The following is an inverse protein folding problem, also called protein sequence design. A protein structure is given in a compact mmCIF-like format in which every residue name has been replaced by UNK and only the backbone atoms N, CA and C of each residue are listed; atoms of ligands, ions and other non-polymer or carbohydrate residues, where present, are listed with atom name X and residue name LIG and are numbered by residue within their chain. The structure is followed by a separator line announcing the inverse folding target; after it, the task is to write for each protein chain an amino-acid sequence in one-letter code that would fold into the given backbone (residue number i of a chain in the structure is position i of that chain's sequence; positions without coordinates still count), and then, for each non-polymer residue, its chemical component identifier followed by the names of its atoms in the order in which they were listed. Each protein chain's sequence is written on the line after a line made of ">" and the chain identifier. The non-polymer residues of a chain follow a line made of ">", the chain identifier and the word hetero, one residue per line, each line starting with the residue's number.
data_IF_743904363303
#
_entry.id   IF_743904363303
#
_cell.length_a   1.000
_cell.length_b   1.000
_cell.length_c   1.000
_cell.angle_alpha   90.00
_cell.angle_beta   90.00
_cell.angle_gamma   90.00
#
_symmetry.space_group_name_H-M   'P 1'
#
loop_
_entity.id
_entity.type
_entity.pdbx_description
1 polymer ?
#
# COMPACT_ATOMS: atom_id res chain seq x y z
N UNK A 1 -57.48 -76.13 -48.04
CA UNK A 1 -56.08 -75.90 -48.15
C UNK A 1 -55.66 -74.51 -47.73
N UNK A 2 -55.53 -74.01 -46.26
CA UNK A 2 -55.18 -72.62 -45.75
C UNK A 2 -53.47 -72.29 -45.88
N UNK A 3 -52.84 -72.22 -46.21
CA UNK A 3 -51.69 -71.21 -46.11
C UNK A 3 -51.48 -70.24 -45.12
N UNK A 4 -51.10 -70.49 -44.16
CA UNK A 4 -51.06 -69.39 -42.79
C UNK A 4 -49.63 -68.82 -43.12
N UNK A 5 -49.42 -67.34 -44.01
CA UNK A 5 -48.31 -66.83 -43.97
C UNK A 5 -48.03 -65.81 -42.34
N UNK A 6 -46.73 -66.97 -41.84
CA UNK A 6 -46.26 -66.18 -40.86
C UNK A 6 -45.03 -65.14 -40.97
N UNK A 7 -45.31 -63.68 -40.65
CA UNK A 7 -44.80 -62.63 -40.82
C UNK A 7 -43.78 -62.88 -39.49
N UNK A 8 -42.47 -62.98 -40.22
CA UNK A 8 -41.30 -62.61 -39.05
C UNK A 8 -40.87 -60.89 -39.25
N UNK A 9 -41.40 -60.52 -37.68
CA UNK A 9 -40.57 -59.13 -37.28
C UNK A 9 -39.58 -59.14 -37.07
N UNK A 10 -38.26 -58.75 -37.33
CA UNK A 10 -37.17 -58.82 -36.92
C UNK A 10 -36.92 -57.44 -36.12
N UNK A 11 -36.98 -57.51 -34.61
CA UNK A 11 -36.65 -56.50 -34.10
C UNK A 11 -35.33 -56.39 -34.16
N UNK A 12 -34.89 -54.99 -34.72
CA UNK A 12 -33.56 -54.43 -34.91
C UNK A 12 -32.83 -54.45 -33.56
N UNK A 13 -32.06 -55.27 -32.94
CA UNK A 13 -31.16 -55.04 -31.52
C UNK A 13 -30.54 -53.72 -31.80
N UNK A 14 -30.86 -52.80 -31.20
CA UNK A 14 -30.63 -51.56 -30.98
C UNK A 14 -28.89 -52.31 -30.25
N UNK A 15 -27.95 -51.44 -30.74
CA UNK A 15 -26.68 -51.70 -29.99
C UNK A 15 -26.38 -51.15 -28.85
N UNK A 16 -26.35 -51.50 -28.09
CA UNK A 16 -26.36 -51.02 -26.79
C UNK A 16 -24.99 -50.49 -26.29
N UNK A 17 -24.18 -50.87 -27.12
CA UNK A 17 -22.58 -50.66 -26.87
C UNK A 17 -21.65 -49.33 -27.30
N UNK A 18 -22.60 -48.59 -27.57
CA UNK A 18 -22.32 -46.89 -27.45
C UNK A 18 -23.49 -45.83 -26.58
N UNK A 19 -23.90 -46.28 -25.88
CA UNK A 19 -24.76 -45.76 -24.83
C UNK A 19 -23.60 -45.30 -23.79
N UNK A 20 -22.99 -46.38 -23.07
CA UNK A 20 -22.11 -45.83 -22.26
C UNK A 20 -20.73 -44.92 -22.86
N UNK A 21 -20.41 -45.10 -23.92
CA UNK A 21 -19.05 -44.26 -24.62
C UNK A 21 -19.94 -42.99 -24.64
N UNK A 22 -21.31 -42.28 -24.87
CA UNK A 22 -21.60 -41.43 -24.98
C UNK A 22 -21.95 -40.61 -23.92
N UNK A 23 -22.34 -41.31 -22.85
CA UNK A 23 -22.54 -40.73 -21.09
C UNK A 23 -21.23 -40.01 -20.89
N UNK A 24 -20.20 -41.33 -21.07
CA UNK A 24 -18.53 -40.87 -20.81
C UNK A 24 -18.63 -39.68 -21.26
N UNK A 25 -18.29 -39.20 -22.59
CA UNK A 25 -18.30 -38.40 -23.31
C UNK A 25 -18.76 -36.86 -22.95
N UNK A 26 -20.44 -37.35 -22.62
CA UNK A 26 -21.07 -36.38 -21.80
C UNK A 26 -20.24 -35.54 -20.60
N UNK A 27 -20.13 -36.83 -19.86
CA UNK A 27 -19.61 -36.37 -18.00
C UNK A 27 -18.23 -35.76 -18.16
N UNK A 28 -17.24 -35.69 -19.22
CA UNK A 28 -16.32 -35.34 -19.56
C UNK A 28 -16.42 -33.68 -19.85
N UNK A 29 -17.72 -33.41 -20.70
CA UNK A 29 -17.82 -32.31 -21.64
C UNK A 29 -18.50 -31.25 -19.81
N UNK A 30 -19.20 -31.82 -19.32
CA UNK A 30 -20.03 -31.13 -18.22
C UNK A 30 -18.64 -30.91 -17.06
N UNK A 31 -17.52 -32.00 -16.54
CA UNK A 31 -16.61 -31.53 -16.25
C UNK A 31 -16.00 -30.71 -16.91
N UNK A 32 -15.39 -30.61 -17.64
CA UNK A 32 -14.93 -29.31 -18.50
C UNK A 32 -15.59 -27.93 -18.97
N UNK A 33 -16.66 -27.77 -18.82
CA UNK A 33 -17.06 -26.88 -18.86
C UNK A 33 -17.79 -26.66 -17.32
N UNK A 34 -17.49 -26.93 -16.05
CA UNK A 34 -18.15 -26.86 -14.98
C UNK A 34 -16.84 -26.18 -14.77
N UNK A 35 -15.21 -27.39 -14.93
CA UNK A 35 -13.70 -26.79 -14.50
C UNK A 35 -13.42 -25.09 -15.07
N UNK A 36 -13.99 -25.21 -16.35
CA UNK A 36 -13.86 -23.70 -17.08
C UNK A 36 -15.01 -22.60 -16.17
N UNK A 37 -15.77 -22.68 -15.78
CA UNK A 37 -16.82 -21.96 -15.32
C UNK A 37 -16.34 -21.36 -14.05
N UNK A 38 -15.85 -22.54 -13.22
CA UNK A 38 -15.25 -22.47 -11.81
C UNK A 38 -13.72 -21.73 -11.77
N UNK A 39 -13.29 -21.94 -13.00
CA UNK A 39 -11.99 -21.08 -13.49
C UNK A 39 -12.54 -19.75 -13.62
N UNK A 40 -12.91 -19.25 -14.61
CA UNK A 40 -13.19 -17.79 -14.81
C UNK A 40 -14.26 -17.20 -13.82
N UNK A 41 -14.88 -17.69 -13.12
CA UNK A 41 -15.88 -17.25 -11.96
C UNK A 41 -13.89 -16.63 -10.97
N UNK A 42 -13.67 -17.78 -10.59
CA UNK A 42 -12.46 -16.94 -9.82
C UNK A 42 -11.54 -16.38 -10.33
N UNK A 43 -11.44 -16.43 -11.30
CA UNK A 43 -10.67 -14.52 -11.97
C UNK A 43 -11.25 -13.78 -11.45
N UNK A 44 -12.44 -13.58 -11.63
CA UNK A 44 -13.06 -12.49 -11.25
C UNK A 44 -13.18 -11.98 -9.69
N UNK A 45 -13.54 -12.82 -8.73
CA UNK A 45 -13.42 -12.68 -7.87
C UNK A 45 -12.28 -11.84 -6.94
N UNK A 46 -12.31 -10.76 -6.42
CA UNK A 46 -11.38 -10.09 -5.64
C UNK A 46 -10.61 -11.08 -4.80
N UNK A 47 -9.77 -10.94 -4.51
CA UNK A 47 -8.27 -11.38 -3.49
C UNK A 47 -9.14 -10.78 -2.28
N UNK A 48 -9.05 -11.50 -0.92
CA UNK A 48 -9.23 -10.68 0.12
C UNK A 48 -7.31 -10.95 1.01
N UNK A 49 -6.65 -12.02 0.20
CA UNK A 49 -5.17 -11.57 0.71
C UNK A 49 -4.77 -10.18 1.49
N UNK A 50 -4.58 -10.13 2.42
CA UNK A 50 -3.68 -8.83 3.20
C UNK A 50 -2.12 -9.21 2.84
N UNK A 51 -1.52 -7.62 2.70
CA UNK A 51 -0.29 -7.69 2.20
C UNK A 51 0.53 -7.87 3.78
N UNK A 52 1.18 -8.53 4.17
CA UNK A 52 2.41 -8.44 5.02
C UNK A 52 2.71 -6.95 5.16
N UNK A 53 2.64 -6.43 6.35
CA UNK A 53 3.28 -4.74 6.18
C UNK A 53 5.03 -5.00 6.27
N UNK A 54 5.22 -6.17 6.96
CA UNK A 54 6.84 -6.01 7.65
C UNK A 54 7.49 -6.43 6.40
N UNK A 55 7.06 -7.21 5.52
CA UNK A 55 7.54 -7.67 4.20
C UNK A 55 6.92 -6.06 3.42
N UNK A 56 5.78 -5.13 3.26
CA UNK A 56 6.00 -3.67 2.55
C UNK A 56 6.83 -2.80 3.12
N UNK A 57 7.08 -2.38 3.92
CA UNK A 57 7.79 -1.59 5.13
C UNK A 57 9.01 -2.03 5.48
N UNK A 58 9.06 -3.46 5.08
CA UNK A 58 11.18 -4.09 5.39
C UNK A 58 11.07 -4.37 6.70
N UNK A 59 12.18 -4.82 7.29
CA UNK A 59 12.31 -5.60 8.61
C UNK A 59 13.24 -4.01 9.32
N UNK A 60 12.36 -3.44 10.31
CA UNK A 60 13.09 -2.49 11.10
C UNK A 60 14.08 -3.02 12.08
N UNK A 61 15.02 -2.79 12.12
CA UNK A 61 15.39 -3.40 13.83
C UNK A 61 15.11 -2.39 14.80
N UNK A 62 15.33 -3.04 16.19
CA UNK A 62 14.89 -2.16 17.58
C UNK A 62 15.02 -0.58 17.78
N UNK A 63 13.66 0.12 17.85
CA UNK A 63 13.90 1.50 17.54
C UNK A 63 13.82 1.92 16.46
N UNK A 64 14.00 1.34 15.07
CA UNK A 64 13.79 2.12 13.86
C UNK A 64 12.70 1.77 13.51
N UNK A 65 12.28 2.15 12.46
CA UNK A 65 10.82 2.90 11.92
C UNK A 65 10.76 3.04 10.22
N UNK A 66 10.46 2.53 9.36
CA UNK A 66 9.98 3.14 7.84
C UNK A 66 10.10 4.58 7.94
N UNK A 67 10.39 5.49 7.40
CA UNK A 67 10.10 6.78 7.15
C UNK A 67 9.44 6.65 5.79
N UNK A 68 8.62 7.19 5.33
CA UNK A 68 7.67 8.17 4.57
C UNK A 68 7.57 9.24 4.63
N UNK A 69 8.01 10.00 3.23
CA UNK A 69 7.68 11.25 2.93
C UNK A 69 6.70 11.62 1.79
N UNK A 70 5.57 12.12 2.09
CA UNK A 70 5.00 12.21 1.17
C UNK A 70 3.78 11.22 0.30
N UNK A 71 4.52 10.84 -0.90
CA UNK A 71 4.43 10.01 -1.80
C UNK A 71 5.91 8.99 -1.74
N UNK A 72 6.84 8.97 -1.29
CA UNK A 72 7.94 8.34 -1.52
C UNK A 72 8.42 7.18 0.33
N UNK A 73 8.58 5.79 0.10
CA UNK A 73 9.03 5.25 1.17
C UNK A 73 10.69 5.64 0.86
N UNK A 74 11.01 6.34 2.12
CA UNK A 74 12.84 6.64 2.06
C UNK A 74 13.69 5.65 2.31
N UNK A 75 15.23 5.25 2.18
CA UNK A 75 15.87 3.91 2.45
C UNK A 75 16.09 4.23 3.66
N UNK A 76 16.57 5.48 4.48
CA UNK A 76 16.44 5.89 5.54
C UNK A 76 15.49 5.48 6.80
N UNK A 77 15.92 5.39 7.82
CA UNK A 77 14.76 5.01 9.11
C UNK A 77 14.94 6.28 9.87
N UNK A 78 13.44 6.20 10.70
CA UNK A 78 13.84 7.05 11.42
C UNK A 78 13.61 6.37 12.60
N UNK A 79 14.29 7.27 13.95
CA UNK A 79 14.35 6.38 15.68
C UNK A 79 13.20 6.76 16.26
N UNK A 80 12.60 5.41 17.09
CA UNK A 80 11.58 5.56 17.96
C UNK A 80 12.20 5.48 19.44
N UNK A 81 12.43 6.49 20.32
CA UNK A 81 12.87 6.14 21.34
C UNK A 81 11.31 6.45 22.55
N UNK A 82 10.80 5.22 23.22
CA UNK A 82 9.28 6.09 23.79
C UNK A 82 7.96 6.43 23.06
N UNK A 83 8.10 8.00 23.37
CA UNK A 83 7.26 8.62 22.42
C UNK A 83 7.94 9.56 21.50
N UNK A 84 8.84 9.60 21.55
CA UNK A 84 9.69 10.29 20.49
C UNK A 84 10.42 9.85 19.32
N UNK A 85 10.34 10.43 18.22
CA UNK A 85 10.41 10.39 17.23
C UNK A 85 11.87 10.89 16.73
N UNK A 86 12.86 10.60 16.20
CA UNK A 86 14.33 11.50 15.82
C UNK A 86 14.20 10.95 13.76
N UNK A 87 14.52 12.19 12.99
CA UNK A 87 14.95 12.00 11.80
C UNK A 87 16.14 11.73 11.77
N UNK A 88 17.08 11.70 10.58
CA UNK A 88 18.40 12.01 10.48
C UNK A 88 18.41 12.84 9.84
N UNK A 89 19.41 13.96 9.99
CA UNK A 89 19.45 15.53 9.58
C UNK A 89 20.05 15.10 8.26
N UNK A 90 20.95 14.08 7.62
CA UNK A 90 20.69 14.44 6.07
C UNK A 90 18.94 14.18 4.85
N UNK A 91 18.07 13.66 6.11
CA UNK A 91 16.94 13.17 5.36
C UNK A 91 15.94 14.89 5.69
N UNK A 92 16.47 15.22 6.89
CA UNK A 92 15.72 16.58 6.95
C UNK A 92 16.16 17.99 6.23
N UNK A 93 17.50 17.72 6.22
CA UNK A 93 18.09 19.03 5.00
C UNK A 93 17.99 18.67 3.59
N UNK A 94 17.69 17.38 3.31
CA UNK A 94 17.28 16.67 1.74
C UNK A 94 16.45 17.00 1.23
N UNK A 95 14.97 17.00 2.25
CA UNK A 95 13.86 16.92 1.87
C UNK A 95 12.99 17.53 2.77
N UNK A 96 12.83 18.51 4.00
CA UNK A 96 11.98 19.18 4.76
C UNK A 96 12.69 20.31 5.21
N UNK A 97 13.67 20.67 5.52
CA UNK A 97 14.43 21.88 5.60
C UNK A 97 15.83 22.26 6.40
N UNK A 98 16.43 23.04 4.65
CA UNK A 98 17.83 22.74 4.76
C UNK A 98 18.36 23.69 5.55
N UNK A 99 18.14 24.31 6.80
CA UNK A 99 18.68 25.34 7.71
C UNK A 99 19.36 24.84 9.07
N UNK A 100 19.53 23.65 9.02
CA UNK A 100 20.00 23.14 9.61
C UNK A 100 21.65 22.39 9.44
N UNK A 101 22.22 23.26 10.53
CA UNK A 101 23.89 22.74 10.48
C UNK A 101 24.44 22.28 11.30
N UNK A 102 25.10 21.23 11.02
CA UNK A 102 26.09 20.48 11.85
C UNK A 102 27.13 20.80 12.26
N UNK A 103 27.34 21.64 13.40
CA UNK A 103 28.74 21.76 14.07
C UNK A 103 29.43 20.39 15.16
N UNK A 104 30.11 20.12 13.95
CA UNK A 104 31.25 18.55 14.71
C UNK A 104 31.95 18.82 15.45
N UNK A 105 32.82 20.14 16.00
CA UNK A 105 33.41 20.58 16.51
C UNK A 105 33.28 20.54 18.02
N UNK A 106 31.84 21.11 18.01
CA UNK A 106 31.09 21.69 19.13
C UNK A 106 30.10 20.52 19.53
N UNK A 107 29.61 19.73 18.62
CA UNK A 107 29.09 18.67 18.89
C UNK A 107 27.59 19.75 19.00
N UNK A 108 26.56 20.58 18.32
CA UNK A 108 25.64 21.15 18.04
C UNK A 108 24.85 21.45 16.34
N UNK A 109 23.73 21.32 16.73
CA UNK A 109 23.06 21.71 15.31
C UNK A 109 22.93 23.58 15.53
N UNK A 110 22.87 24.09 14.61
CA UNK A 110 22.92 25.38 14.48
C UNK A 110 21.70 25.78 13.30
N UNK A 111 20.47 26.04 14.15
CA UNK A 111 19.45 26.51 12.83
C UNK A 111 19.44 27.83 12.53
N UNK A 112 19.74 28.42 11.33
CA UNK A 112 19.91 29.75 10.93
C UNK A 112 18.60 30.43 10.38
N UNK A 113 18.14 31.41 10.47
CA UNK A 113 16.78 32.11 10.21
C UNK A 113 17.51 33.81 9.85
N UNK A 114 16.75 34.76 8.59
CA UNK A 114 17.37 35.64 7.96
C UNK A 114 17.77 36.77 9.59
N UNK A 115 17.33 36.52 10.57
CA UNK A 115 17.59 37.25 11.81
C UNK A 115 17.57 36.62 13.30
N UNK A 116 18.09 35.47 13.00
CA UNK A 116 18.46 34.50 14.50
C UNK A 116 19.54 33.30 14.08
N UNK A 117 20.29 33.97 14.87
CA UNK A 117 20.72 31.58 14.97
C UNK A 117 20.51 31.19 16.49
N UNK A 118 19.82 30.09 16.37
CA UNK A 118 20.03 28.83 17.68
C UNK A 118 20.27 28.09 17.69
N UNK A 119 21.24 27.66 18.94
CA UNK A 119 21.96 26.74 18.91
C UNK A 119 21.22 25.43 19.66
N UNK A 120 21.36 24.24 19.22
CA UNK A 120 20.88 23.00 20.01
C UNK A 120 21.90 21.93 20.44
N UNK A 121 22.51 21.54 21.35
CA UNK A 121 23.69 20.60 21.94
C UNK A 121 23.18 19.16 21.00
N UNK A 122 23.74 18.60 20.66
CA UNK A 122 23.76 16.84 20.82
C UNK A 122 24.01 16.40 22.34
N UNK A 123 23.43 15.52 22.43
CA UNK A 123 23.44 14.33 23.42
C UNK A 123 23.56 12.85 22.88
N UNK A 124 24.51 12.11 23.70
CA UNK A 124 24.63 10.77 23.00
C UNK A 124 23.35 10.03 23.27
N UNK A 125 22.53 10.28 24.08
CA UNK A 125 21.02 9.81 24.42
C UNK A 125 20.10 10.44 23.62
N UNK A 126 19.08 9.69 23.78
CA UNK A 126 17.17 10.12 23.37
C UNK A 126 16.65 10.81 24.18
N UNK A 127 17.37 11.98 24.70
CA UNK A 127 16.68 12.64 25.74
C UNK A 127 16.53 14.27 25.81
N UNK A 128 16.70 14.73 24.34
CA UNK A 128 17.22 15.95 23.78
C UNK A 128 16.35 16.06 22.11
N UNK A 129 17.07 17.42 22.18
CA UNK A 129 16.57 18.04 20.69
C UNK A 129 17.40 17.31 19.35
N UNK A 130 18.89 16.64 19.60
CA UNK A 130 19.63 16.46 18.66
C UNK A 130 20.07 15.02 19.39
N UNK A 131 20.06 14.08 19.08
CA UNK A 131 20.74 13.01 19.65
C UNK A 131 21.78 12.17 18.14
N UNK A 132 23.06 12.23 18.69
CA UNK A 132 23.96 11.95 18.13
C UNK A 132 24.09 10.36 18.41
N UNK A 133 23.99 9.40 17.36
CA UNK A 133 24.12 8.00 17.46
C UNK A 133 24.84 6.93 16.44
N UNK A 134 26.19 6.88 16.95
CA UNK A 134 26.39 5.83 15.66
C UNK A 134 27.62 6.49 14.90
N UNK A 135 27.83 8.21 15.18
CA UNK A 135 28.35 9.18 14.33
C UNK A 135 26.86 9.58 13.19
N UNK A 136 25.90 9.09 13.74
CA UNK A 136 24.89 10.19 13.00
C UNK A 136 24.15 10.99 13.72
N UNK A 137 23.34 12.07 13.02
CA UNK A 137 22.95 12.87 13.82
C UNK A 137 21.53 13.03 13.51
N UNK A 138 20.82 12.89 14.38
CA UNK A 138 19.12 12.22 14.47
C UNK A 138 18.34 14.11 14.95
N UNK A 139 17.35 14.62 14.42
CA UNK A 139 16.59 15.84 15.25
C UNK A 139 15.62 14.73 15.69
N UNK A 140 15.06 15.51 16.66
CA UNK A 140 13.53 15.23 17.42
C UNK A 140 12.63 15.71 16.22
N UNK A 141 11.58 14.89 15.79
CA UNK A 141 10.56 15.35 14.92
C UNK A 141 9.56 16.41 15.38
N UNK A 142 9.51 16.68 16.79
CA UNK A 142 8.80 17.92 17.67
C UNK A 142 9.85 19.32 17.04
N UNK A 143 11.45 19.19 17.25
CA UNK A 143 11.88 20.02 16.81
C UNK A 143 12.00 20.62 15.19
N UNK A 144 11.77 19.85 14.55
CA UNK A 144 11.64 19.38 13.35
C UNK A 144 10.50 20.67 13.21
N UNK A 145 8.97 20.15 13.45
CA UNK A 145 8.12 20.75 13.34
C UNK A 145 8.14 22.64 13.69
N UNK A 146 8.68 22.58 14.96
CA UNK A 146 8.70 24.03 15.39
C UNK A 146 9.13 25.26 13.96
N UNK A 147 9.82 24.72 12.92
CA UNK A 147 10.85 25.21 12.09
C UNK A 147 10.32 25.04 10.58
N UNK A 148 9.42 23.94 10.47
CA UNK A 148 8.83 23.09 9.15
C UNK A 148 7.10 22.75 9.15
N UNK A 149 6.07 23.32 8.52
CA UNK A 149 5.27 23.23 8.49
C UNK A 149 5.03 21.98 7.51
N UNK A 150 4.79 20.65 8.72
CA UNK A 150 4.87 19.53 8.30
C UNK A 150 3.69 18.76 9.49
N UNK A 151 2.83 17.99 8.55
CA UNK A 151 2.21 16.56 9.67
C UNK A 151 2.71 15.72 9.75
N UNK A 152 2.51 14.61 10.91
CA UNK A 152 3.24 13.44 10.89
C UNK A 152 2.48 12.19 11.21
N UNK A 153 2.15 11.17 10.63
CA UNK A 153 1.62 9.98 11.40
C UNK A 153 2.56 9.21 12.19
N UNK A 154 2.45 8.15 12.76
CA UNK A 154 3.21 7.32 13.84
C UNK A 154 2.48 6.22 13.98
N UNK A 155 3.67 4.88 13.54
CA UNK A 155 2.45 3.54 13.76
C UNK A 155 4.13 2.87 14.64
N UNK A 156 3.22 2.11 15.86
CA UNK A 156 4.40 1.08 16.38
C UNK A 156 4.63 -0.41 15.54
N UNK A 157 3.08 -0.54 15.03
CA UNK A 157 3.47 -2.02 14.55
C UNK A 157 2.54 -2.19 12.87
N UNK A 158 3.55 -2.57 11.69
CA UNK A 158 4.98 -2.03 12.16
C UNK A 158 5.52 -0.69 11.50
N UNK A 159 6.39 -0.59 12.38
CA UNK A 159 7.05 1.33 13.00
C UNK A 159 7.30 1.74 11.90
N UNK A 160 6.41 2.73 12.28
CA UNK A 160 6.67 3.66 10.71
C UNK A 160 6.03 4.99 11.02
N UNK A 161 7.05 5.77 10.32
CA UNK A 161 6.53 7.30 10.50
C UNK A 161 6.37 8.01 8.49
N UNK A 162 5.10 8.40 8.82
CA UNK A 162 4.85 8.86 7.20
C UNK A 162 4.62 10.58 7.84
N UNK A 163 4.95 11.61 7.02
CA UNK A 163 5.35 12.94 7.02
C UNK A 163 4.95 13.66 6.04
N UNK A 164 4.01 14.58 6.04
CA UNK A 164 3.44 15.03 4.53
C UNK A 164 3.84 16.58 5.12
N UNK A 165 3.66 17.32 4.52
CA UNK A 165 3.91 18.64 4.00
C UNK A 165 2.43 19.25 4.21
N UNK A 166 1.90 20.45 5.17
CA UNK A 166 0.92 21.15 5.13
C UNK A 166 0.40 21.66 3.73
N UNK A 167 1.40 22.16 3.27
CA UNK A 167 1.07 23.17 1.73
C UNK A 167 1.75 22.91 1.07
N UNK A 168 1.52 21.55 0.12
CA UNK A 168 1.43 21.30 -0.89
C UNK A 168 0.38 20.68 -1.86
N UNK A 169 0.26 21.53 -3.07
CA UNK A 169 -0.67 21.28 -4.50
C UNK A 169 -0.43 20.14 -4.98
N UNK A 170 -0.62 18.93 -4.26
CA UNK A 170 -0.88 17.93 -4.51
C UNK A 170 -2.40 17.66 -5.14
N UNK A 171 -2.47 17.04 -5.85
CA UNK A 171 -3.36 16.47 -6.51
C UNK A 171 -4.38 15.43 -5.88
N UNK A 172 -6.13 15.28 -5.50
CA UNK A 172 -6.28 14.38 -4.83
C UNK A 172 -7.68 13.63 -5.06
N UNK A 173 -8.30 12.48 -4.54
CA UNK A 173 -9.36 11.57 -4.81
C UNK A 173 -9.92 11.38 -3.59
N UNK A 174 -11.23 11.36 -3.73
CA UNK A 174 -11.71 10.85 -2.55
C UNK A 174 -12.92 9.61 -2.94
N UNK A 175 -12.54 8.56 -1.81
CA UNK A 175 -13.76 7.36 -2.48
C UNK A 175 -14.88 7.52 -2.09
N UNK A 176 -15.78 6.79 -3.31
CA UNK A 176 -16.85 7.08 -3.57
C UNK A 176 -17.58 6.30 -2.46
N UNK A 177 -17.14 5.39 -1.54
CA UNK A 177 -17.65 3.94 -1.22
C UNK A 177 -16.16 3.65 -0.19
N UNK A 178 -17.14 2.49 0.78
CA UNK A 178 -15.62 1.77 1.06
C UNK A 178 -15.00 0.89 0.54
N UNK A 179 -13.77 0.64 0.28
CA UNK A 179 -13.58 0.04 -0.37
C UNK A 179 -11.99 -0.39 0.33
N UNK A 180 -10.32 -0.63 -0.82
CA UNK A 180 -9.39 -1.21 -0.37
C UNK A 180 -8.46 -0.54 -1.20
N UNK A 181 -7.38 -0.12 -0.51
CA UNK A 181 -5.71 0.01 -1.32
C UNK A 181 -5.03 -0.86 -1.12
N UNK A 182 -4.38 -1.50 -2.43
CA UNK A 182 -3.55 -2.62 -3.22
C UNK A 182 -2.25 -2.43 -3.22
N UNK A 183 -1.83 -3.85 -3.04
CA UNK A 183 -0.55 -2.84 -3.21
C UNK A 183 0.12 -3.22 -4.95
N UNK A 184 -0.68 -3.89 -5.88
CA UNK A 184 -0.52 -3.13 -7.14
C UNK A 184 -1.54 -2.88 -7.89
N UNK A 185 -2.24 -2.95 -8.83
CA UNK A 185 -3.18 -2.62 -9.77
C UNK A 185 -3.72 -3.70 -10.56
N UNK A 186 -4.69 -4.09 -9.75
CA UNK A 186 -5.57 -5.87 -9.73
C UNK A 186 -6.45 -6.48 -8.85
N UNK A 187 -7.30 -6.46 -9.12
CA UNK A 187 -8.20 -7.27 -8.19
C UNK A 187 -7.38 -8.01 -7.48
N UNK A 188 -6.36 -9.34 -7.99
CA UNK A 188 -5.77 -10.48 -7.19
C UNK A 188 -4.62 -9.88 -6.52
N UNK A 189 -4.17 -8.36 -6.38
CA UNK A 189 -2.99 -8.32 -5.50
C UNK A 189 -3.36 -8.00 -4.29
N UNK A 190 -2.56 -8.14 -2.90
CA UNK A 190 -2.76 -8.36 -1.58
C UNK A 190 -3.54 -6.73 -1.33
N UNK A 191 -3.88 -6.84 0.00
CA UNK A 191 -4.92 -5.38 0.28
C UNK A 191 -3.73 -5.21 1.09
N UNK A 192 -3.63 -4.00 0.77
CA UNK A 192 -2.58 -3.22 2.14
C UNK A 192 -3.14 -2.74 3.09
N UNK A 193 -4.21 -2.32 2.62
CA UNK A 193 -5.84 -1.36 3.93
C UNK A 193 -6.66 -1.27 3.54
N UNK A 194 -7.85 -1.21 4.28
CA UNK A 194 -9.16 -0.74 4.18
C UNK A 194 -9.36 0.62 4.01
N UNK A 195 -10.15 1.65 3.32
CA UNK A 195 -10.21 2.64 3.07
C UNK A 195 -12.00 2.77 3.15
N UNK A 196 -12.45 3.83 4.27
CA UNK A 196 -13.73 4.34 4.63
C UNK A 196 -14.18 4.92 3.52
N UNK A 197 -15.51 5.25 3.31
CA UNK A 197 -16.18 6.27 2.25
C UNK A 197 -15.79 7.90 2.60
N UNK A 198 -15.02 8.79 1.58
CA UNK A 198 -15.11 10.01 1.77
C UNK A 198 -13.54 10.07 2.41
N UNK A 199 -12.47 9.01 2.23
CA UNK A 199 -11.06 9.15 2.78
C UNK A 199 -11.11 9.99 1.41
N UNK A 200 -9.86 11.17 1.90
CA UNK A 200 -9.04 11.68 0.95
C UNK A 200 -7.54 10.96 0.90
N UNK A 201 -7.60 10.94 -0.89
CA UNK A 201 -5.87 10.22 -1.03
C UNK A 201 -5.57 11.08 -2.16
N UNK A 202 -3.79 11.21 -1.41
CA UNK A 202 -3.09 11.90 -2.70
C UNK A 202 -2.84 11.04 -4.09
N UNK A 203 -3.06 11.81 -4.97
CA UNK A 203 -3.27 11.24 -6.32
C UNK A 203 -1.82 10.96 -6.90
N UNK A 204 -0.72 10.20 -7.32
CA UNK A 204 0.20 10.44 -7.51
C UNK A 204 0.50 9.82 -9.09
N UNK A 205 -0.27 8.93 -9.44
CA UNK A 205 -0.29 8.56 -11.30
C UNK A 205 -1.62 8.02 -11.43
N UNK A 206 -2.52 8.29 -12.09
CA UNK A 206 -3.37 7.99 -13.12
C UNK A 206 -3.39 6.75 -14.03
N UNK A 207 -4.15 5.78 -13.98
CA UNK A 207 -3.82 4.56 -14.61
C UNK A 207 -5.46 4.36 -15.58
N UNK A 208 -5.78 3.80 -16.25
CA UNK A 208 -6.69 2.98 -17.13
C UNK A 208 -7.66 2.66 -16.04
N UNK A 209 -7.24 1.70 -15.77
CA UNK A 209 -8.33 1.14 -14.20
C UNK A 209 -7.99 1.48 -12.59
N UNK A 210 -6.75 1.39 -13.25
CA UNK A 210 -5.94 1.50 -11.34
C UNK A 210 -5.60 2.66 -11.05
N UNK A 211 -5.12 3.84 -9.99
CA UNK A 211 -4.73 4.77 -9.71
C UNK A 211 -3.92 4.51 -8.85
N UNK A 212 -2.76 4.75 -8.83
CA UNK A 212 -1.56 4.93 -8.20
C UNK A 212 -1.93 6.28 -6.58
N UNK A 213 -2.27 5.67 -5.61
CA UNK A 213 -2.24 6.73 -4.39
C UNK A 213 -1.44 6.44 -2.97
N UNK A 214 -1.48 7.63 -2.83
CA UNK A 214 -1.06 7.46 -1.12
C UNK A 214 -1.78 7.81 -0.49
N UNK A 215 -1.79 7.33 1.16
CA UNK A 215 -2.52 7.69 2.35
C UNK A 215 -1.83 8.98 3.23
N UNK A 216 -2.66 9.09 3.92
CA UNK A 216 -2.32 10.01 4.98
C UNK A 216 -1.04 9.09 6.27
N UNK A 217 -1.86 8.37 6.48
CA UNK A 217 -0.62 6.90 7.66
C UNK A 217 0.54 6.37 6.75
N UNK A 218 0.30 7.00 5.12
CA UNK A 218 1.93 6.08 4.85
C UNK A 218 1.87 4.62 4.32
N UNK A 219 0.30 4.66 3.25
CA UNK A 219 0.48 3.61 2.49
C UNK A 219 0.06 3.82 1.25
N UNK A 220 1.26 3.64 0.08
CA UNK A 220 1.29 3.44 -1.28
C UNK A 220 1.14 2.24 -1.99
N UNK A 221 -0.25 3.09 -2.93
CA UNK A 221 -1.06 1.38 -3.64
C UNK A 221 -2.05 2.00 -4.91
N UNK A 222 -2.93 1.02 -5.02
CA UNK A 222 -3.96 1.52 -6.20
C UNK A 222 -4.90 1.07 -5.54
N UNK A 223 -6.21 1.81 -6.09
CA UNK A 223 -7.43 1.94 -6.10
C UNK A 223 -7.70 1.60 -7.40
N UNK A 224 -9.26 1.17 -7.57
CA UNK A 224 -9.81 1.55 -8.23
C UNK A 224 -10.55 2.06 -9.14
N UNK A 225 -10.34 3.26 -10.07
CA UNK A 225 -10.40 4.22 -10.60
C UNK A 225 -12.15 4.33 -10.72
N UNK A 226 -13.13 3.58 -10.64
CA UNK A 226 -14.40 3.91 -10.52
C UNK A 226 -14.88 3.85 -9.19
N UNK A 227 -14.26 3.51 -8.44
CA UNK A 227 -14.08 3.80 -6.61
C UNK A 227 -13.96 5.51 -6.15
N UNK A 228 -13.08 6.15 -7.00
CA UNK A 228 -12.77 7.27 -6.78
C UNK A 228 -13.94 8.24 -7.20
N UNK A 229 -13.66 9.64 -6.88
CA UNK A 229 -14.21 10.65 -7.46
C UNK A 229 -13.02 12.21 -7.15
N UNK A 230 -12.46 12.87 -8.21
CA UNK A 230 -11.77 13.21 -7.98
C UNK A 230 -12.32 14.42 -7.37
N UNK A 231 -11.52 15.34 -6.23
CA UNK A 231 -11.77 16.60 -5.06
C UNK A 231 -11.04 17.59 -5.73
N UNK A 232 -10.44 17.87 -6.83
CA UNK A 232 -9.36 18.49 -6.96
C UNK A 232 -8.04 19.18 -6.30
N UNK A 233 -7.27 20.77 -6.73
CA UNK A 233 -6.32 19.97 -5.71
C UNK A 233 -6.33 21.04 -4.59
N UNK A 234 -6.00 20.07 -3.76
CA UNK A 234 -5.97 20.86 -2.21
C UNK A 234 -5.04 21.86 -2.22
N UNK A 235 -5.03 23.01 -2.21
CA UNK A 235 -4.24 24.43 -2.08
C UNK A 235 -5.60 25.39 -1.66
N UNK A 236 -4.93 25.77 -0.60
CA UNK A 236 -5.36 27.28 -0.12
C UNK A 236 -4.24 28.36 -0.41
#
# INVERSE_FOLDING_TARGET
>A
MKQIMTFYTERKKHDKKHIPVLVVGLLIVLVALAGGAVYGINKLIPSRKQMDLTEYYGQNADGEAALILGTEKLEEKALISGEDVYLPLDVVNGYLNQRYYWDSENKKILYATPSSLTEEPASDKADGNVWLKDDTVYLKLDYVKKYTDIDSYIEQDPARVAIQYKFTNVETVTTKKDTVIRYRGGIKAPILSKLAKNTVLRLMNEGEDWDQVATDDGYIGYIQKKKRKCCGYNGL
#
